data_IF_775265089830
#
_entry.id   IF_775265089830
#
_cell.length_a   1.000
_cell.length_b   1.000
_cell.length_c   1.000
_cell.angle_alpha   90.00
_cell.angle_beta   90.00
_cell.angle_gamma   90.00
#
_symmetry.space_group_name_H-M   'P 1'
#
loop_
_entity.id
_entity.type
_entity.pdbx_description
1 polymer ?
#
# COMPACT_ATOMS: atom_id res chain seq x y z
N UNK A 1 -9.72 6.07 31.24
CA UNK A 1 -10.40 4.63 30.42
C UNK A 1 -9.05 4.64 29.85
N UNK A 2 -7.90 3.82 30.22
CA UNK A 2 -6.61 3.25 29.51
C UNK A 2 -6.21 2.21 28.58
N UNK A 3 -7.30 2.64 27.57
CA UNK A 3 -6.67 1.14 26.93
C UNK A 3 -5.39 1.52 26.39
N UNK A 4 -4.87 0.06 27.15
CA UNK A 4 -3.44 -0.12 26.59
C UNK A 4 -3.69 -0.68 25.12
N UNK A 5 -3.26 0.27 23.88
CA UNK A 5 -3.09 -0.23 22.51
C UNK A 5 -2.50 -2.11 22.79
N UNK A 6 -2.87 -2.95 22.08
CA UNK A 6 -2.52 -4.36 22.40
C UNK A 6 -1.41 -4.12 20.96
N UNK A 7 -0.64 -5.12 21.08
CA UNK A 7 0.37 -5.10 20.24
C UNK A 7 0.21 -5.16 18.56
N UNK A 8 -0.80 -5.74 18.34
CA UNK A 8 -1.71 -5.13 16.65
C UNK A 8 -2.25 -4.17 16.64
N UNK A 9 -2.62 -3.15 17.54
CA UNK A 9 -3.13 -1.93 17.30
C UNK A 9 -2.01 -1.37 16.92
N UNK A 10 -0.37 -1.62 17.52
CA UNK A 10 0.61 -0.83 17.70
C UNK A 10 1.30 -1.14 16.23
N UNK A 11 0.84 -2.08 15.21
CA UNK A 11 1.75 -2.33 14.31
C UNK A 11 0.67 -1.52 13.34
N UNK A 12 -0.78 -1.49 13.18
CA UNK A 12 -1.52 -1.03 12.07
C UNK A 12 -1.06 0.43 12.57
N UNK A 13 -0.81 1.31 13.78
CA UNK A 13 -0.44 2.23 14.09
C UNK A 13 0.94 2.64 12.89
N UNK A 14 2.11 2.27 13.60
CA UNK A 14 3.30 2.81 13.32
C UNK A 14 3.45 2.15 11.35
N UNK A 15 2.84 1.68 11.03
CA UNK A 15 2.98 0.57 9.90
C UNK A 15 1.85 1.67 8.85
N UNK A 16 0.31 2.08 9.44
CA UNK A 16 0.05 2.90 8.68
C UNK A 16 0.63 4.46 8.79
N UNK A 17 1.36 5.27 9.76
CA UNK A 17 2.13 6.03 9.97
C UNK A 17 3.19 5.73 9.24
N UNK A 18 4.17 5.15 8.87
CA UNK A 18 4.91 4.88 8.34
C UNK A 18 4.65 5.24 6.82
N UNK A 19 3.67 4.78 6.54
CA UNK A 19 3.00 4.67 5.48
C UNK A 19 2.11 6.33 4.77
N UNK A 20 1.87 6.87 5.18
CA UNK A 20 1.55 8.37 5.67
C UNK A 20 2.67 9.26 5.19
N UNK A 21 3.97 9.07 6.04
CA UNK A 21 4.85 9.66 6.10
C UNK A 21 5.54 9.66 4.53
N UNK A 22 5.65 8.81 4.08
CA UNK A 22 6.32 7.96 2.82
C UNK A 22 5.49 8.65 1.57
N UNK A 23 4.04 8.65 1.97
CA UNK A 23 2.84 9.16 0.98
C UNK A 23 3.25 10.74 0.88
N UNK A 24 3.45 11.85 2.25
CA UNK A 24 4.00 12.89 2.57
C UNK A 24 5.21 13.41 1.69
N UNK A 25 6.28 12.70 2.19
CA UNK A 25 7.63 12.92 1.63
C UNK A 25 7.45 12.36 -0.17
N UNK A 26 6.66 11.44 -0.57
CA UNK A 26 6.12 11.54 -2.08
C UNK A 26 6.03 12.49 -2.46
N UNK A 27 4.55 13.36 -2.19
CA UNK A 27 3.75 15.06 -2.36
C UNK A 27 4.92 15.72 -2.47
N UNK A 28 6.02 16.08 -1.51
CA UNK A 28 7.13 17.22 -1.68
C UNK A 28 7.81 16.88 -2.82
N UNK A 29 8.08 15.42 -3.04
CA UNK A 29 9.08 15.82 -4.84
C UNK A 29 8.14 15.95 -5.76
N UNK A 30 7.06 14.96 -5.86
CA UNK A 30 5.97 14.91 -7.45
C UNK A 30 4.54 16.01 -6.79
N UNK A 31 4.63 17.20 -7.75
CA UNK A 31 3.45 17.97 -6.88
C UNK A 31 2.22 17.63 -7.33
N UNK A 32 2.79 16.81 -9.06
CA UNK A 32 1.08 16.21 -9.54
C UNK A 32 0.31 15.09 -9.03
N UNK A 33 1.06 14.00 -7.83
CA UNK A 33 0.76 13.58 -7.30
C UNK A 33 -0.13 13.43 -5.52
N UNK A 34 0.37 14.97 -5.32
CA UNK A 34 -0.19 15.76 -3.93
C UNK A 34 -1.54 15.39 -3.62
N UNK A 35 -2.41 15.45 -4.61
CA UNK A 35 -4.06 15.40 -4.51
C UNK A 35 -4.23 13.79 -4.16
N UNK A 36 -3.53 12.99 -4.76
CA UNK A 36 -3.78 11.43 -5.09
C UNK A 36 -3.59 11.13 -3.69
N UNK A 37 -2.05 11.24 -3.09
CA UNK A 37 -1.77 11.13 -1.93
C UNK A 37 -2.17 11.58 -0.70
N UNK A 38 -3.14 12.55 -1.13
CA UNK A 38 -3.67 13.20 0.39
C UNK A 38 -5.24 12.49 0.47
N UNK A 39 -5.56 12.61 -0.73
CA UNK A 39 -7.02 11.47 -0.44
C UNK A 39 -6.91 9.85 -0.30
N UNK A 40 -5.73 8.95 -0.45
CA UNK A 40 -4.97 8.17 0.02
C UNK A 40 -4.51 7.65 1.32
N UNK A 41 -4.03 8.79 2.37
CA UNK A 41 -3.85 9.22 3.28
C UNK A 41 -5.12 9.02 4.34
N UNK A 42 -5.70 9.61 3.71
CA UNK A 42 -6.97 9.96 4.69
C UNK A 42 -7.56 8.56 5.01
N UNK A 43 -7.61 7.24 3.85
CA UNK A 43 -8.14 6.06 3.88
C UNK A 43 -7.22 5.22 5.38
N UNK A 44 -5.79 5.78 5.22
CA UNK A 44 -5.42 5.02 6.03
C UNK A 44 -5.58 5.81 7.55
N UNK A 45 -6.18 6.94 7.56
CA UNK A 45 -6.36 7.45 8.91
C UNK A 45 -7.42 7.19 9.66
N UNK A 46 -8.55 6.69 8.54
CA UNK A 46 -9.62 6.24 8.97
C UNK A 46 -9.77 4.62 9.16
N UNK A 47 -8.40 4.05 8.63
CA UNK A 47 -8.46 3.03 9.20
C UNK A 47 -7.83 2.75 10.33
N UNK A 48 -6.72 3.10 10.92
CA UNK A 48 -6.17 3.96 12.27
C UNK A 48 -6.83 3.97 13.23
N UNK A 49 -8.39 5.09 12.53
CA UNK A 49 -8.90 5.57 13.97
C UNK A 49 -10.04 4.41 14.25
N UNK A 50 -10.60 3.77 13.08
CA UNK A 50 -11.69 2.37 13.00
C UNK A 50 -10.86 1.47 14.27
N UNK A 51 -9.15 1.06 13.93
CA UNK A 51 -8.76 0.03 14.26
C UNK A 51 -8.27 0.74 15.73
N UNK A 52 -8.24 1.73 16.38
CA UNK A 52 -7.96 2.02 17.51
C UNK A 52 -9.68 2.09 18.58
N UNK A 53 -10.77 2.16 17.88
CA UNK A 53 -11.77 2.07 18.23
C UNK A 53 -12.62 0.75 18.46
N UNK A 54 -11.57 -0.41 17.91
CA UNK A 54 -12.16 -1.69 17.61
C UNK A 54 -13.21 -2.01 16.85
N UNK A 55 -13.09 -1.19 15.73
CA UNK A 55 -14.09 -1.31 14.71
C UNK A 55 -13.79 -2.31 13.91
N UNK A 56 -13.91 -3.27 13.49
CA UNK A 56 -14.07 -4.30 12.09
C UNK A 56 -14.14 -4.06 10.81
N UNK A 57 -14.39 -2.57 10.29
CA UNK A 57 -14.25 -1.88 9.57
C UNK A 57 -12.92 -1.35 9.27
N UNK A 58 -12.49 -1.34 10.29
CA UNK A 58 -11.15 -0.74 10.36
C UNK A 58 -9.86 -1.66 10.12
N UNK A 59 -9.87 -2.52 10.48
CA UNK A 59 -9.32 -3.97 10.30
C UNK A 59 -9.63 -4.32 8.45
N UNK A 60 -10.49 -4.38 8.28
CA UNK A 60 -11.29 -4.86 6.84
C UNK A 60 -10.39 -3.56 5.64
N UNK A 61 -10.77 -2.44 5.85
CA UNK A 61 -10.26 -1.33 5.20
C UNK A 61 -8.82 -1.39 5.39
N UNK A 62 -8.08 -1.44 6.19
CA UNK A 62 -6.71 -1.49 6.62
C UNK A 62 -6.18 -2.98 6.03
N UNK A 63 -6.34 -3.72 5.62
CA UNK A 63 -5.92 -5.58 4.92
C UNK A 63 -6.82 -5.09 3.47
N UNK A 64 -7.70 -4.23 3.16
CA UNK A 64 -8.21 -3.97 1.90
C UNK A 64 -7.09 -2.93 1.22
N UNK A 65 -6.82 -2.00 1.96
CA UNK A 65 -6.22 -0.45 1.39
C UNK A 65 -4.61 -0.99 1.07
N UNK A 66 -3.87 -1.44 2.30
CA UNK A 66 -2.55 -1.92 2.52
C UNK A 66 -2.14 -3.02 1.72
N UNK A 67 -3.08 -4.03 1.50
CA UNK A 67 -2.70 -5.50 0.53
C UNK A 67 -2.84 -5.26 -0.81
N UNK A 68 -4.06 -4.06 -1.27
CA UNK A 68 -3.98 -3.74 -2.56
C UNK A 68 -2.83 -3.47 -2.91
N UNK A 69 -2.35 -2.10 -2.36
CA UNK A 69 -1.29 -1.34 -2.58
C UNK A 69 -0.31 -1.92 -2.72
N UNK A 70 0.38 -3.26 -1.48
CA UNK A 70 1.65 -4.00 -1.53
C UNK A 70 1.72 -5.02 -2.37
N UNK A 71 0.18 -5.81 -2.87
CA UNK A 71 -0.11 -6.40 -3.84
C UNK A 71 0.47 -5.67 -5.60
N UNK A 72 -0.16 -4.59 -5.84
CA UNK A 72 0.19 -3.84 -7.14
C UNK A 72 1.33 -3.70 -7.00
N UNK A 73 2.04 -3.64 -5.86
CA UNK A 73 3.71 -3.32 -6.20
C UNK A 73 4.80 -4.18 -6.49
N UNK A 74 4.24 -5.40 -5.80
CA UNK A 74 5.05 -6.55 -5.80
C UNK A 74 4.93 -7.68 -7.21
N UNK A 75 3.17 -7.48 -7.99
CA UNK A 75 2.99 -8.33 -8.67
C UNK A 75 2.53 -7.54 -10.32
N UNK A 76 2.38 -6.30 -10.27
CA UNK A 76 1.74 -5.31 -11.13
C UNK A 76 3.08 -3.87 -12.00
N UNK A 77 3.60 -3.53 -10.45
CA UNK A 77 4.49 -2.51 -10.72
C UNK A 77 5.96 -2.64 -10.62
N UNK A 78 7.17 -2.28 -10.96
CA UNK A 78 8.14 -2.44 -10.49
C UNK A 78 8.62 -1.88 -9.27
N UNK A 79 7.77 -0.91 -9.02
CA UNK A 79 8.07 -0.15 -7.87
C UNK A 79 8.78 -0.16 -6.86
N UNK A 80 8.89 -1.42 -6.50
CA UNK A 80 9.31 -2.22 -5.13
C UNK A 80 10.64 -2.53 -5.15
N UNK A 81 10.81 -2.89 -6.48
CA UNK A 81 11.89 -4.05 -7.23
C UNK A 81 12.80 -3.01 -7.28
N UNK A 82 12.47 -1.68 -8.39
CA UNK A 82 13.29 -0.51 -8.46
C UNK A 82 13.93 -0.19 -7.11
N UNK A 83 13.20 0.41 -6.03
CA UNK A 83 13.45 0.95 -5.05
C UNK A 83 14.56 -0.31 -4.25
N UNK A 84 14.74 -1.53 -3.88
CA UNK A 84 15.43 -2.23 -3.82
C UNK A 84 16.84 -2.52 -4.65
N UNK A 85 16.46 -2.50 -5.55
CA UNK A 85 17.78 -2.00 -6.50
C UNK A 85 18.47 -0.57 -5.94
N UNK A 86 17.81 0.52 -6.14
CA UNK A 86 17.98 2.44 -6.20
C UNK A 86 19.14 1.95 -4.09
N UNK A 87 18.20 1.01 -3.87
CA UNK A 87 18.61 1.05 -2.26
C UNK A 87 19.93 0.23 -1.99
N UNK A 88 19.87 -0.99 -3.04
CA UNK A 88 21.39 -1.89 -2.82
C UNK A 88 22.50 -1.12 -3.63
N UNK A 89 21.74 -0.53 -4.56
CA UNK A 89 23.51 0.63 -5.04
C UNK A 89 23.93 1.92 -4.14
N UNK A 90 23.27 2.19 -3.29
CA UNK A 90 23.08 3.38 -2.76
C UNK A 90 24.08 2.83 -1.45
N UNK A 91 23.60 1.40 -1.17
CA UNK A 91 24.67 0.91 0.11
C UNK A 91 25.87 0.71 -0.50
N UNK A 92 25.99 -0.17 -1.61
CA UNK A 92 27.35 -0.15 -2.26
C UNK A 92 27.51 0.57 -2.54
N UNK A 93 27.42 1.83 -3.46
CA UNK A 93 28.37 3.10 -4.28
C UNK A 93 28.09 4.03 -3.50
N UNK A 94 27.33 4.37 -2.50
CA UNK A 94 27.01 5.85 -1.75
C UNK A 94 26.17 6.81 -2.60
N UNK A 95 25.58 6.53 -3.95
CA UNK A 95 25.19 7.16 -5.35
C UNK A 95 23.88 7.25 -5.05
N UNK A 96 23.17 8.13 -4.87
CA UNK A 96 21.65 8.02 -4.84
C UNK A 96 20.98 8.47 -5.89
N UNK A 97 20.79 7.82 -7.22
CA UNK A 97 20.43 8.67 -8.20
C UNK A 97 18.82 8.96 -8.09
N UNK A 98 18.05 8.11 -7.60
CA UNK A 98 16.56 8.00 -7.42
C UNK A 98 15.89 7.97 -6.26
N UNK A 99 15.94 8.91 -5.32
CA UNK A 99 15.46 9.21 -3.68
C UNK A 99 13.96 8.66 -3.93
N UNK A 100 13.51 8.93 -5.15
CA UNK A 100 12.05 8.82 -5.50
C UNK A 100 10.98 7.17 -5.40
N UNK A 101 12.60 6.71 -5.42
CA UNK A 101 11.89 5.08 -5.63
C UNK A 101 12.64 3.90 -4.67
N UNK A 102 13.26 5.03 -3.47
CA UNK A 102 13.81 4.31 -2.59
C UNK A 102 12.38 4.26 -1.29
N UNK A 103 11.64 5.52 -1.12
CA UNK A 103 10.57 5.40 -0.48
C UNK A 103 10.08 4.11 -0.99
N UNK A 104 9.57 3.25 -1.98
CA UNK A 104 8.79 2.33 -2.31
C UNK A 104 9.31 1.45 -0.93
N UNK A 105 10.38 1.21 -0.48
CA UNK A 105 11.00 -0.18 0.85
C UNK A 105 10.22 -0.33 1.66
N UNK A 106 10.25 1.42 2.41
CA UNK A 106 10.07 1.72 3.49
C UNK A 106 8.11 1.60 3.79
N UNK A 107 7.87 2.16 2.59
CA UNK A 107 5.82 2.24 1.72
C UNK A 107 5.55 1.00 2.00
N UNK A 108 6.45 -0.18 1.50
CA UNK A 108 5.92 -1.71 1.12
C UNK A 108 5.80 -2.40 2.84
N UNK A 109 7.18 -1.98 3.56
CA UNK A 109 7.03 -2.86 4.73
C UNK A 109 5.93 -2.16 5.96
N UNK A 110 5.80 -0.33 5.53
CA UNK A 110 4.68 0.02 6.26
C UNK A 110 3.30 -0.97 6.36
N UNK A 111 3.06 -0.65 5.04
CA UNK A 111 1.94 -1.52 4.42
C UNK A 111 1.62 -3.26 5.07
N UNK A 112 2.69 -3.88 4.78
CA UNK A 112 2.96 -4.99 5.43
C UNK A 112 2.82 -5.26 6.51
N UNK A 113 3.60 -4.27 7.73
CA UNK A 113 2.50 -4.18 9.12
C UNK A 113 1.56 -4.07 9.42
N UNK A 114 0.50 -3.18 8.64
CA UNK A 114 -0.80 -2.67 8.52
C UNK A 114 -1.32 -3.77 8.42
N UNK A 115 -1.18 -4.56 7.27
CA UNK A 115 -1.89 -6.16 6.88
C UNK A 115 -1.53 -6.68 8.22
N UNK A 116 -0.85 -7.21 8.76
CA UNK A 116 -0.38 -8.13 9.76
C UNK A 116 -1.17 -7.81 10.80
N UNK A 117 -0.79 -6.58 11.67
CA UNK A 117 -1.84 -5.89 12.52
C UNK A 117 -3.36 -5.91 12.44
N UNK A 118 -3.78 -5.66 11.17
CA UNK A 118 -5.24 -5.66 10.94
C UNK A 118 -5.57 -7.06 11.16
N UNK A 119 -4.75 -8.34 10.48
CA UNK A 119 -5.16 -9.70 10.35
C UNK A 119 -5.44 -10.27 11.75
N UNK A 120 -4.37 -10.13 12.72
CA UNK A 120 -4.03 -10.15 13.91
C UNK A 120 -5.19 -9.73 14.82
N UNK A 121 -5.27 -8.28 14.62
CA UNK A 121 -6.52 -7.54 15.98
C UNK A 121 -7.50 -8.12 15.18
N UNK A 122 -8.36 -8.90 14.16
CA UNK A 122 -9.52 -9.32 14.16
C UNK A 122 -9.29 -10.60 14.47
N UNK A 123 -8.58 -11.60 14.66
CA UNK A 123 -8.62 -12.54 14.84
C UNK A 123 -8.15 -13.21 16.49
N UNK A 124 -8.03 -11.62 17.31
CA UNK A 124 -7.30 -11.70 18.60
C UNK A 124 -9.10 -11.32 19.16
N UNK A 125 -9.95 -10.70 18.76
CA UNK A 125 -11.11 -9.83 19.21
C UNK A 125 -12.50 -10.47 18.54
N UNK A 126 -12.45 -11.56 17.77
CA UNK A 126 -13.72 -12.05 17.24
C UNK A 126 -13.75 -13.54 17.26
N UNK A 127 -15.23 -13.59 18.19
CA UNK A 127 -16.12 -14.76 17.71
C UNK A 127 -16.21 -14.91 16.17
N UNK A 128 -16.00 -15.81 15.43
CA UNK A 128 -16.73 -15.77 14.18
C UNK A 128 -17.93 -15.48 13.87
N UNK A 129 -18.31 -14.31 13.42
CA UNK A 129 -19.35 -14.21 12.58
C UNK A 129 -19.91 -14.53 10.92
N UNK A 130 -20.56 -14.89 10.72
CA UNK A 130 -20.93 -15.30 9.15
C UNK A 130 -21.54 -14.20 8.20
N UNK A 131 -21.53 -13.05 8.75
CA UNK A 131 -21.56 -11.91 8.25
C UNK A 131 -20.62 -10.82 7.60
N UNK A 132 -18.83 -11.55 8.45
CA UNK A 132 -17.91 -10.61 8.03
C UNK A 132 -17.69 -10.96 6.99
N UNK A 133 -17.61 -11.95 6.37
CA UNK A 133 -16.92 -12.22 4.84
C UNK A 133 -17.51 -11.04 3.96
N UNK A 134 -19.12 -11.04 4.03
CA UNK A 134 -19.18 -9.64 3.38
C UNK A 134 -19.36 -8.78 3.59
N UNK A 135 -19.16 -8.35 5.12
CA UNK A 135 -18.58 -7.18 5.44
C UNK A 135 -16.82 -6.78 4.57
N UNK A 136 -16.37 -7.66 4.56
CA UNK A 136 -14.55 -7.57 3.77
C UNK A 136 -14.76 -7.57 2.41
N UNK A 137 -16.02 -8.00 1.42
CA UNK A 137 -16.18 -7.65 0.40
C UNK A 137 -15.96 -6.76 0.07
N UNK A 138 -17.40 -6.04 0.68
CA UNK A 138 -18.10 -4.85 1.08
C UNK A 138 -16.57 -3.94 1.08
N UNK A 139 -16.08 -4.13 2.13
CA UNK A 139 -14.74 -3.04 2.76
C UNK A 139 -13.62 -3.00 1.15
N UNK A 140 -13.44 -4.16 1.04
CA UNK A 140 -12.57 -4.57 -0.38
C UNK A 140 -12.93 -3.69 -1.46
N UNK A 141 -14.39 -3.98 -2.16
CA UNK A 141 -14.61 -3.34 -3.12
C UNK A 141 -14.74 -1.84 -3.17
N UNK A 142 -15.37 -1.22 -2.02
CA UNK A 142 -15.46 0.15 -1.94
C UNK A 142 -13.94 0.48 -1.50
N UNK A 143 -13.10 0.21 -0.66
CA UNK A 143 -11.61 0.71 -1.15
C UNK A 143 -10.55 0.11 -2.51
N UNK A 144 -11.22 -0.41 -3.18
CA UNK A 144 -10.69 -0.47 -4.30
C UNK A 144 -11.71 0.21 -5.25
N UNK A 145 -12.80 0.40 -5.07
CA UNK A 145 -13.64 1.98 -5.88
C UNK A 145 -13.10 3.20 -5.84
N UNK A 146 -12.62 3.36 -4.25
CA UNK A 146 -12.05 4.48 -3.54
C UNK A 146 -10.48 4.86 -4.63
N UNK A 147 -10.25 4.29 -4.46
CA UNK A 147 -8.42 3.76 -5.25
C UNK A 147 -8.88 4.06 -6.68
N UNK A 148 -10.00 3.65 -7.48
CA UNK A 148 -9.95 3.76 -8.74
C UNK A 148 -10.40 5.36 -9.18
N UNK A 149 -11.37 5.74 -8.17
CA UNK A 149 -12.23 7.10 -8.34
C UNK A 149 -11.35 8.34 -7.78
N UNK A 150 -9.94 7.65 -6.77
CA UNK A 150 -8.89 8.76 -7.06
C UNK A 150 -8.11 8.93 -8.01
N UNK A 151 -7.63 7.81 -8.38
CA UNK A 151 -6.27 7.75 -9.49
C UNK A 151 -7.66 8.49 -10.93
N UNK A 152 -8.76 8.19 -11.05
CA UNK A 152 -9.31 8.56 -12.26
C UNK A 152 -9.61 10.15 -12.18
N UNK A 153 -9.60 10.47 -11.11
CA UNK A 153 -10.07 12.44 -11.05
C UNK A 153 -8.47 13.28 -11.16
N UNK A 154 -6.96 13.00 -10.53
CA UNK A 154 -6.42 12.99 -10.10
C UNK A 154 -4.97 12.57 -11.09
N UNK A 155 -4.67 11.54 -11.17
CA UNK A 155 -3.89 10.87 -12.05
C UNK A 155 -4.74 9.78 -13.18
N UNK A 156 -5.57 9.76 -14.19
CA UNK A 156 -5.83 8.84 -15.05
C UNK A 156 -4.58 7.97 -15.74
N UNK A 157 -3.17 8.21 -15.61
CA UNK A 157 -2.32 7.71 -16.19
C UNK A 157 -2.44 5.91 -15.34
N UNK A 158 -2.79 5.74 -14.36
CA UNK A 158 -2.99 4.80 -13.24
C UNK A 158 -4.13 3.72 -13.69
N UNK A 159 -5.24 4.60 -13.99
CA UNK A 159 -6.43 3.30 -14.11
C UNK A 159 -5.61 2.43 -14.96
N UNK A 160 -4.97 2.46 -16.29
CA UNK A 160 -4.99 0.74 -16.55
C UNK A 160 -3.52 -0.01 -15.55
N UNK A 161 -3.59 0.57 -14.16
CA UNK A 161 -2.77 -0.80 -13.07
C UNK A 161 -4.61 -1.78 -12.98
N UNK A 162 -5.60 -1.48 -12.69
CA UNK A 162 -6.54 -2.21 -12.34
C UNK A 162 -6.75 -3.60 -13.28
N UNK A 163 -6.83 -3.22 -14.43
CA UNK A 163 -7.14 -4.39 -15.56
C UNK A 163 -5.60 -5.10 -15.42
N UNK A 164 -4.82 -4.45 -15.28
CA UNK A 164 -3.32 -5.31 -15.16
C UNK A 164 -3.43 -6.38 -13.79
N UNK A 165 -4.01 -6.21 -12.87
CA UNK A 165 -4.01 -6.64 -11.32
C UNK A 165 -4.40 -8.03 -11.95
N UNK A 166 -5.66 -8.01 -12.87
CA UNK A 166 -5.92 -9.51 -13.32
C UNK A 166 -5.20 -10.29 -14.12
N UNK A 167 -3.76 -9.92 -14.47
CA UNK A 167 -2.93 -10.45 -15.06
C UNK A 167 -1.67 -10.07 -14.33
N UNK A 168 -1.32 -10.85 -13.28
CA UNK A 168 -0.03 -10.46 -12.20
C UNK A 168 1.04 -10.91 -13.20
N UNK A 169 2.14 -10.48 -13.11
CA UNK A 169 3.43 -11.63 -13.25
C UNK A 169 3.98 -11.73 -11.99
N UNK A 170 5.16 -12.93 -12.46
CA UNK A 170 5.82 -13.43 -11.19
C UNK A 170 6.74 -11.93 -11.08
N UNK A 171 7.02 -12.15 -9.27
CA UNK A 171 7.06 -11.27 -8.86
C UNK A 171 8.72 -11.28 -9.00
N UNK A 172 8.78 -9.75 -9.53
CA UNK A 172 10.13 -9.37 -9.86
C UNK A 172 10.91 -9.93 -11.21
N UNK A 173 9.77 -10.51 -12.25
CA UNK A 173 10.11 -10.55 -13.69
C UNK A 173 9.63 -9.63 -14.67
N UNK A 174 9.16 -9.07 -14.57
CA UNK A 174 9.35 -7.32 -14.48
C UNK A 174 10.74 -6.80 -14.98
N UNK A 175 11.22 -6.59 -13.78
CA UNK A 175 12.46 -6.00 -13.54
C UNK A 175 13.86 -6.80 -13.78
N UNK A 176 13.33 -8.19 -14.84
CA UNK A 176 14.48 -9.30 -15.19
C UNK A 176 14.53 -9.16 -16.81
N UNK A 177 13.50 -8.61 -17.20
CA UNK A 177 13.23 -8.29 -18.35
C UNK A 177 14.28 -7.63 -19.21
N UNK A 178 15.68 -8.09 -19.51
CA UNK A 178 16.41 -6.85 -20.45
C UNK A 178 15.22 -6.42 -21.60
N UNK A 179 15.74 -5.25 -21.92
CA UNK A 179 15.42 -4.69 -23.07
C UNK A 179 15.64 -5.90 -24.46
N UNK A 180 14.85 -6.74 -24.97
CA UNK A 180 15.08 -7.14 -26.33
C UNK A 180 14.24 -7.00 -26.93
N UNK A 181 14.21 -5.49 -27.06
CA UNK A 181 13.69 -4.69 -28.47
C UNK A 181 14.62 -3.58 -28.80
N UNK A 182 15.68 -3.76 -28.86
CA UNK A 182 16.84 -2.52 -29.80
C UNK A 182 17.47 -3.62 -31.09
N UNK A 183 16.50 -4.53 -31.38
CA UNK A 183 16.85 -4.91 -32.74
C UNK A 183 15.55 -5.44 -34.01
N UNK A 184 15.21 -3.96 -34.07
CA UNK A 184 14.21 -4.26 -35.78
C UNK A 184 13.93 -2.96 -36.10
N UNK A 185 14.52 -3.03 -37.34
CA UNK A 185 14.61 -1.38 -38.60
C UNK A 185 14.96 0.01 -37.98
#
# INVERSE_FOLDING_TARGET
MDRRLGTPEILVVIGGCVFIVMLFVSAVFEADIRWLHFFQAWMYVAAIALTLRGNRWGYFIGVSAAGLWDYTNLFVTTFLASGLHNLSLWIQTGQLARPDQVIAVPAWLGNFLVVVGCIWAYFRHTSERKGDVLRFVVAFALTTAFFAADMAIFQPRYLPLFPRMLHPHAPFEIARAPDVEHDRH
#
